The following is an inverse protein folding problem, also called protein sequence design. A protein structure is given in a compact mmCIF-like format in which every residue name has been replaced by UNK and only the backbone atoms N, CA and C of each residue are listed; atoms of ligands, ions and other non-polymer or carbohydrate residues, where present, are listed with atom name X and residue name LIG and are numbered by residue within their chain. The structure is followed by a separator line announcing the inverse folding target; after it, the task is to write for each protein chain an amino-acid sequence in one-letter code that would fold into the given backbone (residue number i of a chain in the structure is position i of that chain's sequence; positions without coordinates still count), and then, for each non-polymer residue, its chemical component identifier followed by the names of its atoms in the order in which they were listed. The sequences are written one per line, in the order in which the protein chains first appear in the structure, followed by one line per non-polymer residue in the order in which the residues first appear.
data_IF_487059457502
#
_entry.id   IF_487059457502
#
_cell.length_a   1.000
_cell.length_b   1.000
_cell.length_c   1.000
_cell.angle_alpha   90.00
_cell.angle_beta   90.00
_cell.angle_gamma   90.00
#
_symmetry.space_group_name_H-M   'P 1'
#
loop_
_entity.id
_entity.type
_entity.pdbx_description
1 polymer ?
#
# COMPACT_ATOMS: atom_id res chain seq x y z
N UNK A 1 -17.51 2.92 36.00
CA UNK A 1 -16.71 1.22 35.77
C UNK A 1 -16.26 0.96 34.79
N UNK A 2 -15.97 -0.31 35.30
CA UNK A 2 -15.43 -0.90 34.18
C UNK A 2 -16.14 -1.57 33.20
N UNK A 3 -17.37 -1.96 33.43
CA UNK A 3 -18.36 -2.38 32.65
C UNK A 3 -18.78 -1.34 31.91
N UNK A 4 -18.92 -0.20 32.57
CA UNK A 4 -19.42 1.31 31.43
C UNK A 4 -18.28 1.07 30.41
N UNK A 5 -16.86 1.18 30.50
CA UNK A 5 -16.30 1.29 29.75
C UNK A 5 -16.02 0.12 28.18
N UNK A 6 -16.61 -1.15 29.10
CA UNK A 6 -17.18 -2.45 28.15
C UNK A 6 -18.18 -2.29 26.71
N UNK A 7 -18.92 -1.45 27.62
CA UNK A 7 -20.49 -1.13 26.71
C UNK A 7 -19.96 -0.27 26.28
N UNK A 8 -19.70 1.11 26.26
CA UNK A 8 -19.12 1.74 25.47
C UNK A 8 -18.21 1.21 24.18
N UNK A 9 -17.12 0.56 24.57
CA UNK A 9 -16.31 -0.09 23.71
C UNK A 9 -17.08 -0.72 22.57
N UNK A 10 -18.13 -1.49 23.08
CA UNK A 10 -19.11 -2.24 22.41
C UNK A 10 -19.67 -1.90 21.34
N UNK A 11 -20.62 -0.53 22.02
CA UNK A 11 -21.19 0.59 21.20
C UNK A 11 -20.44 1.36 19.77
N UNK A 12 -19.54 1.59 20.09
CA UNK A 12 -18.14 2.31 19.44
C UNK A 12 -17.85 0.95 18.11
N UNK A 13 -17.44 0.01 18.36
CA UNK A 13 -17.62 -1.34 18.13
C UNK A 13 -18.58 -1.36 16.70
N UNK A 14 -20.03 -1.67 17.33
CA UNK A 14 -21.41 -1.68 16.72
C UNK A 14 -21.23 -0.50 15.95
N UNK A 15 -21.43 0.39 16.07
CA UNK A 15 -21.21 2.14 15.45
C UNK A 15 -20.65 2.12 14.39
N UNK A 16 -19.08 1.41 14.00
CA UNK A 16 -18.46 1.08 13.25
C UNK A 16 -18.66 0.44 11.88
N UNK A 17 -19.46 -0.48 12.34
CA UNK A 17 -20.10 -1.60 10.77
C UNK A 17 -21.74 -1.14 10.60
N UNK A 18 -22.28 -0.12 11.59
CA UNK A 18 -23.15 0.48 10.69
C UNK A 18 -23.13 1.44 10.26
N UNK A 19 -22.14 2.13 9.78
CA UNK A 19 -22.20 3.14 9.26
C UNK A 19 -22.33 2.90 7.74
N UNK A 20 -22.38 3.94 7.06
CA UNK A 20 -22.94 3.50 5.35
C UNK A 20 -21.44 3.28 4.74
N UNK A 21 -21.64 2.35 3.73
CA UNK A 21 -20.63 2.24 3.63
C UNK A 21 -19.23 0.98 3.82
N UNK A 22 -19.73 0.64 5.70
CA UNK A 22 -18.52 -0.36 6.15
C UNK A 22 -18.12 -1.40 5.40
N UNK A 23 -19.11 -1.90 4.74
CA UNK A 23 -18.68 -3.54 4.33
C UNK A 23 -17.45 -2.93 2.89
N UNK A 24 -18.04 -1.98 2.09
CA UNK A 24 -17.06 -1.46 0.55
C UNK A 24 -15.86 -0.71 1.41
N UNK A 25 -16.20 -0.62 2.64
CA UNK A 25 -14.74 0.59 3.47
C UNK A 25 -13.82 -0.51 3.39
N UNK A 26 -14.59 -1.54 4.23
CA UNK A 26 -13.38 -3.10 5.09
C UNK A 26 -12.58 -3.24 3.53
N UNK A 27 -13.59 -3.74 2.84
CA UNK A 27 -12.85 -4.31 1.32
C UNK A 27 -11.90 -3.71 1.15
N UNK A 28 -12.13 -2.32 0.77
CA UNK A 28 -11.16 -1.10 0.73
C UNK A 28 -10.27 -1.26 1.43
N UNK A 29 -10.07 -1.46 2.67
CA UNK A 29 -8.88 -1.14 3.53
C UNK A 29 -8.05 -2.42 3.37
N UNK A 30 -8.94 -3.77 2.87
CA UNK A 30 -7.97 -5.08 2.80
C UNK A 30 -7.31 -5.36 1.76
N UNK A 31 -8.25 -4.64 0.66
CA UNK A 31 -7.39 -5.18 -0.59
C UNK A 31 -6.87 -3.88 -1.65
N UNK A 32 -6.74 -3.17 -1.16
CA UNK A 32 -6.21 -1.63 -1.88
C UNK A 32 -4.26 -1.57 -1.71
N UNK A 33 -4.29 -2.19 -0.76
CA UNK A 33 -2.61 -2.52 -0.52
C UNK A 33 -2.22 -3.74 -0.53
N UNK A 34 -3.11 -4.94 -1.10
CA UNK A 34 -2.79 -6.28 -1.62
C UNK A 34 -1.34 -6.62 -2.17
N UNK A 35 -1.33 -5.50 -3.50
CA UNK A 35 0.12 -5.66 -4.21
C UNK A 35 1.52 -5.91 -2.95
N UNK A 36 0.83 -4.54 -2.59
CA UNK A 36 2.32 -3.80 -1.42
C UNK A 36 2.46 -4.60 -0.49
N UNK A 37 1.48 -5.75 -0.04
CA UNK A 37 1.56 -6.31 1.13
C UNK A 37 2.51 -8.07 0.71
N UNK A 38 2.62 -8.37 -1.06
CA UNK A 38 2.87 -9.70 -1.69
C UNK A 38 4.59 -8.89 -1.71
N UNK A 39 4.90 -7.79 -2.23
CA UNK A 39 6.06 -7.25 -2.57
C UNK A 39 7.31 -6.70 -0.94
N UNK A 40 6.55 -6.44 0.05
CA UNK A 40 7.20 -5.94 0.58
C UNK A 40 8.16 -6.66 1.09
N UNK A 41 7.38 -7.86 1.81
CA UNK A 41 8.73 -8.76 2.09
C UNK A 41 9.37 -9.38 1.07
N UNK A 42 8.72 -9.25 0.25
CA UNK A 42 9.90 -10.56 -1.08
C UNK A 42 10.66 -9.41 -1.80
N UNK A 43 10.57 -8.03 -1.80
CA UNK A 43 11.93 -7.18 -2.60
C UNK A 43 12.92 -7.49 -1.99
N UNK A 44 12.94 -7.31 -0.71
CA UNK A 44 14.42 -7.23 0.05
C UNK A 44 15.17 -8.64 -0.53
N UNK A 45 14.11 -9.87 -0.29
CA UNK A 45 14.73 -11.02 -0.34
C UNK A 45 15.72 -11.13 -1.94
N UNK A 46 14.62 -10.69 -2.82
CA UNK A 46 15.10 -10.59 -3.95
C UNK A 46 16.10 -9.38 -4.70
N UNK A 47 16.21 -8.67 -3.71
CA UNK A 47 17.40 -7.50 -3.90
C UNK A 47 18.80 -8.05 -3.63
N UNK A 48 18.91 -8.89 -2.59
CA UNK A 48 19.74 -9.48 -2.01
C UNK A 48 20.71 -11.10 -1.93
N UNK A 49 19.31 -11.79 -2.54
CA UNK A 49 19.64 -12.88 -3.40
C UNK A 49 20.53 -12.99 -4.33
N UNK A 50 21.07 -14.22 -4.21
CA UNK A 50 22.00 -14.19 -5.40
C UNK A 50 21.30 -14.67 -6.58
N UNK A 51 22.30 -14.28 -7.42
CA UNK A 51 22.29 -14.28 -9.11
C UNK A 51 21.46 -15.66 -9.74
N UNK A 52 22.22 -16.82 -9.15
CA UNK A 52 21.93 -18.18 -9.57
C UNK A 52 20.77 -18.65 -9.02
N UNK A 53 20.07 -17.47 -8.05
CA UNK A 53 18.72 -17.99 -7.63
C UNK A 53 17.66 -16.79 -8.24
N UNK A 54 17.95 -15.76 -9.08
CA UNK A 54 16.93 -15.16 -10.42
C UNK A 54 17.04 -13.47 -9.48
N UNK A 55 17.84 -13.56 -7.87
CA UNK A 55 17.78 -12.33 -7.30
C UNK A 55 19.51 -11.17 -8.52
N UNK A 56 19.76 -10.46 -7.45
CA UNK A 56 20.26 -9.15 -7.63
C UNK A 56 21.46 -8.88 -7.04
N UNK A 57 21.46 -9.70 -6.25
CA UNK A 57 23.08 -10.42 -5.64
C UNK A 57 23.74 -8.70 -4.39
N UNK A 58 22.43 -7.90 -3.73
CA UNK A 58 23.28 -6.41 -3.51
C UNK A 58 23.95 -6.70 -2.21
N UNK A 59 24.94 -6.86 -1.87
CA UNK A 59 25.05 -6.44 -0.33
C UNK A 59 24.71 -5.30 0.43
N UNK A 60 24.23 -5.56 2.03
CA UNK A 60 23.78 -5.24 2.82
C UNK A 60 23.94 -3.48 2.90
N UNK A 61 24.75 -3.03 2.74
CA UNK A 61 25.40 -1.94 2.10
C UNK A 61 24.73 -1.38 0.76
N UNK A 62 24.35 -1.67 -0.43
CA UNK A 62 23.90 -1.23 -1.51
C UNK A 62 22.93 -1.27 -1.28
N UNK A 63 21.98 -2.51 -0.85
CA UNK A 63 20.87 -2.50 -0.31
C UNK A 63 20.13 -1.05 0.91
N UNK A 64 20.37 -0.71 1.67
CA UNK A 64 20.61 -0.09 2.85
C UNK A 64 20.92 1.66 2.00
N UNK A 65 21.11 1.94 1.13
CA UNK A 65 21.36 2.40 0.27
C UNK A 65 20.25 2.68 -0.82
N UNK A 66 20.21 1.21 -1.42
CA UNK A 66 19.21 1.37 -2.56
C UNK A 66 17.82 1.74 -1.97
N UNK A 67 17.57 0.71 -0.90
CA UNK A 67 15.90 0.86 -0.11
C UNK A 67 15.98 2.02 1.23
N UNK A 68 16.98 2.31 1.94
CA UNK A 68 16.78 2.97 2.51
C UNK A 68 17.19 4.53 2.75
N UNK A 69 17.85 4.46 1.67
CA UNK A 69 18.07 6.07 1.18
C UNK A 69 16.89 6.52 0.13
N UNK A 70 17.35 5.74 -0.94
CA UNK A 70 16.92 6.37 -1.87
C UNK A 70 15.41 6.04 -2.01
N UNK A 71 14.65 4.55 -1.99
CA UNK A 71 13.27 4.43 -1.56
C UNK A 71 12.94 5.16 -0.56
N UNK A 72 13.16 5.56 0.55
CA UNK A 72 12.53 6.27 1.67
C UNK A 72 12.13 7.89 0.99
N UNK A 73 13.65 8.56 0.26
CA UNK A 73 13.31 9.43 0.07
C UNK A 73 12.17 9.56 -1.03
N UNK A 74 11.92 8.80 -2.06
CA UNK A 74 10.77 8.35 -2.82
C UNK A 74 9.44 8.30 -2.30
N UNK A 75 9.33 7.57 -1.20
CA UNK A 75 8.00 7.41 -0.67
C UNK A 75 7.89 8.62 -0.06
N UNK A 76 9.10 9.89 0.60
CA UNK A 76 8.31 11.01 1.59
C UNK A 76 8.15 11.79 0.00
N UNK A 77 8.31 11.96 -0.68
CA UNK A 77 8.01 13.17 -2.30
C UNK A 77 7.11 12.40 -2.69
N UNK A 78 6.88 11.26 -2.64
CA UNK A 78 5.77 10.82 -3.42
C UNK A 78 4.36 11.49 -2.27
N UNK A 79 4.19 11.16 -1.15
CA UNK A 79 3.27 11.46 0.18
C UNK A 79 3.55 12.82 0.56
N UNK A 80 3.82 13.71 0.13
CA UNK A 80 3.97 15.23 -0.13
C UNK A 80 3.47 15.71 -0.92
N UNK A 81 3.70 15.27 -2.33
CA UNK A 81 3.02 15.21 -3.64
C UNK A 81 1.68 14.92 -3.36
N UNK A 82 1.31 14.22 -2.88
CA UNK A 82 0.12 13.12 -2.90
C UNK A 82 -0.86 14.37 -2.00
N UNK A 83 -0.86 14.69 -0.18
CA UNK A 83 -1.05 15.26 0.25
C UNK A 83 -0.88 16.78 -0.35
N UNK A 84 -0.05 17.23 -1.37
CA UNK A 84 -0.78 18.45 -1.75
C UNK A 84 -1.50 18.60 -2.86
N UNK A 85 -2.09 17.65 -3.50
CA UNK A 85 -2.68 17.55 -4.58
C UNK A 85 -4.13 16.83 -4.15
N UNK A 86 -4.30 16.01 -3.19
CA UNK A 86 -5.68 16.27 -2.70
C UNK A 86 -6.15 17.53 -2.09
N UNK A 87 -4.91 17.96 -0.89
CA UNK A 87 -5.67 19.25 -0.67
C UNK A 87 -6.20 20.69 -1.66
N UNK A 88 -5.35 20.20 -3.06
CA UNK A 88 -5.80 21.04 -4.13
C UNK A 88 -6.82 20.65 -4.33
N UNK A 89 -7.17 19.71 -4.97
CA UNK A 89 -8.28 19.00 -5.83
C UNK A 89 -9.53 18.16 -5.32
N UNK A 90 -9.42 17.95 -3.71
CA UNK A 90 -9.85 16.56 -3.06
C UNK A 90 -9.60 15.29 -3.48
N UNK A 91 -9.85 14.41 -2.83
CA UNK A 91 -9.72 13.36 -2.48
C UNK A 91 -10.15 12.13 -3.80
N UNK A 92 -11.62 12.62 -4.15
CA UNK A 92 -12.49 12.17 -4.89
C UNK A 92 -11.70 12.16 -6.82
N UNK A 93 -11.18 13.28 -6.31
CA UNK A 93 -10.39 13.30 -7.98
C UNK A 93 -9.17 12.56 -8.05
N UNK A 94 -8.92 12.56 -6.78
CA UNK A 94 -7.13 12.21 -7.13
C UNK A 94 -7.33 10.39 -6.58
N UNK A 95 -8.02 9.75 -6.20
CA UNK A 95 -8.28 8.29 -5.88
C UNK A 95 -7.94 7.90 -7.04
N UNK A 96 -8.36 7.97 -8.12
CA UNK A 96 -7.87 6.87 -9.45
C UNK A 96 -5.95 7.04 -10.01
N UNK A 97 -6.05 8.29 -9.89
CA UNK A 97 -4.38 8.84 -10.21
C UNK A 97 -4.00 7.83 -9.52
N UNK A 98 -3.95 7.94 -7.91
CA UNK A 98 -3.43 7.80 -6.78
C UNK A 98 -3.03 5.95 -6.88
N UNK A 99 -4.47 5.50 -6.90
CA UNK A 99 -4.67 3.73 -7.13
C UNK A 99 -3.68 3.62 -8.22
N UNK A 100 -3.64 3.86 -9.54
CA UNK A 100 -2.33 3.93 -10.38
C UNK A 100 -0.98 3.99 -10.00
N UNK A 101 -0.84 4.79 -9.23
CA UNK A 101 0.63 5.23 -8.83
C UNK A 101 1.08 4.40 -7.82
N UNK A 102 -0.12 3.78 -7.24
CA UNK A 102 0.44 2.55 -6.04
C UNK A 102 0.48 1.37 -6.98
N UNK A 103 0.14 0.87 -7.77
CA UNK A 103 -0.02 -0.61 -8.48
C UNK A 103 0.96 -0.34 -9.72
N UNK A 104 1.03 0.46 -10.64
CA UNK A 104 1.61 0.05 -12.01
C UNK A 104 3.20 0.72 -11.70
N UNK A 105 3.78 1.29 -11.51
CA UNK A 105 5.17 1.36 -10.58
C UNK A 105 5.59 0.34 -10.03
N UNK A 106 5.14 -1.15 -9.56
CA UNK A 106 5.19 -2.42 -9.13
C UNK A 106 5.98 -3.12 -10.59
N UNK A 107 5.46 -2.88 -11.71
CA UNK A 107 5.83 -3.55 -13.02
C UNK A 107 7.61 -3.27 -12.95
N UNK A 108 8.01 -2.24 -12.19
CA UNK A 108 9.84 -1.79 -12.05
C UNK A 108 10.20 -3.36 -11.57
N UNK A 109 9.59 -4.13 -10.81
CA UNK A 109 9.98 -5.05 -10.35
C UNK A 109 10.01 -6.43 -11.10
N UNK A 110 8.90 -6.58 -12.37
CA UNK A 110 8.98 -7.36 -12.91
C UNK A 110 9.91 -7.14 -14.12
N UNK A 111 10.89 -5.99 -14.61
CA UNK A 111 11.76 -5.45 -15.28
C UNK A 111 13.01 -6.22 -14.48
N UNK A 112 12.68 -5.40 -13.05
CA UNK A 112 14.30 -6.25 -12.42
C UNK A 112 14.38 -7.72 -12.33
N UNK A 113 13.57 -8.46 -12.07
CA UNK A 113 13.82 -10.16 -12.03
C UNK A 113 13.65 -10.65 -13.59
N UNK A 114 13.28 -10.31 -14.78
CA UNK A 114 13.91 -10.50 -15.97
C UNK A 114 15.00 -10.06 -16.63
N UNK A 115 15.40 -8.74 -16.41
CA UNK A 115 16.47 -8.68 -16.89
C UNK A 115 17.80 -8.55 -15.57
N UNK A 116 17.81 -8.47 -14.80
CA UNK A 116 18.91 -8.86 -13.56
C UNK A 116 19.92 -7.61 -14.25
N UNK A 117 19.56 -6.07 -13.84
CA UNK A 117 20.64 -5.44 -14.32
C UNK A 117 21.62 -5.77 -13.17
N UNK A 118 23.23 -5.30 -13.71
CA UNK A 118 24.03 -5.35 -12.82
C UNK A 118 24.73 -3.65 -12.44
N UNK A 119 23.50 -2.66 -12.66
CA UNK A 119 23.95 -1.63 -12.44
C UNK A 119 23.28 -0.87 -11.49
N UNK A 120 23.76 -0.89 -10.22
CA UNK A 120 22.90 0.10 -9.27
C UNK A 120 22.08 0.86 -9.39
N UNK A 121 22.39 2.05 -10.85
CA UNK A 121 21.82 3.13 -10.81
C UNK A 121 20.27 2.70 -11.41
N UNK A 122 20.83 1.77 -12.62
CA UNK A 122 19.27 1.04 -13.24
C UNK A 122 17.84 0.49 -11.55
N UNK A 123 18.63 -0.11 -10.82
CA UNK A 123 18.11 -0.75 -9.41
C UNK A 123 17.45 0.89 -9.00
N UNK A 124 18.52 1.52 -8.36
CA UNK A 124 17.84 2.48 -7.48
C UNK A 124 17.04 3.62 -8.50
N UNK A 125 16.67 3.60 -9.47
CA UNK A 125 15.95 4.54 -10.49
C UNK A 125 14.69 3.55 -10.14
N UNK A 126 14.45 2.08 -10.51
CA UNK A 126 13.17 1.09 -10.28
C UNK A 126 12.69 1.26 -8.40
N UNK A 127 13.37 1.27 -7.89
CA UNK A 127 12.88 1.79 -6.46
C UNK A 127 12.89 2.23 -5.85
N UNK A 128 13.20 3.62 -6.85
CA UNK A 128 12.52 5.01 -6.33
C UNK A 128 11.51 5.76 -6.92
N UNK A 129 11.09 4.75 -8.11
CA UNK A 129 9.86 5.34 -9.24
C UNK A 129 8.83 4.17 -8.12
N UNK A 130 8.94 3.28 -8.09
CA UNK A 130 7.95 2.53 -7.37
C UNK A 130 7.34 2.90 -5.79
N UNK A 131 8.82 3.28 -4.96
CA UNK A 131 8.19 3.96 -3.53
C UNK A 131 8.01 5.62 -4.01
N UNK A 132 8.13 6.19 -4.64
CA UNK A 132 6.92 7.11 -4.74
C UNK A 132 6.02 7.05 -5.51
N UNK A 133 5.44 6.16 -6.30
CA UNK A 133 4.23 5.76 -6.58
C UNK A 133 3.52 5.45 -5.32
N UNK A 134 3.94 4.70 -4.14
CA UNK A 134 3.50 3.86 -3.32
C UNK A 134 3.15 5.03 -2.72
N UNK A 135 4.02 5.85 -2.03
CA UNK A 135 4.06 7.53 -1.02
C UNK A 135 2.77 7.90 -1.76
N UNK A 136 2.96 8.48 -2.42
CA UNK A 136 1.47 9.25 -3.24
C UNK A 136 0.06 8.63 -3.74
N UNK A 137 -0.01 7.39 -3.62
CA UNK A 137 -1.10 6.78 -3.85
C UNK A 137 -1.68 6.38 -2.43
N UNK A 138 -0.52 5.80 -1.18
CA UNK A 138 -0.80 5.90 0.56
C UNK A 138 -1.75 6.95 0.68
N UNK A 139 -1.01 8.17 0.14
CA UNK A 139 -1.85 9.51 0.58
C UNK A 139 -3.14 9.12 0.99
N UNK A 140 -3.72 8.90 -0.45
CA UNK A 140 -5.21 8.47 -0.82
C UNK A 140 -5.44 7.77 0.56
N UNK A 141 -5.23 6.40 0.13
CA UNK A 141 -5.59 5.38 1.62
C UNK A 141 -5.99 5.89 3.30
N UNK A 142 -5.19 6.90 3.64
CA UNK A 142 -4.91 7.54 4.90
C UNK A 142 -5.65 8.22 4.90
N UNK A 143 -5.86 9.37 3.99
CA UNK A 143 -7.03 10.41 3.90
C UNK A 143 -8.92 9.73 3.71
N UNK A 144 -8.47 8.77 2.98
CA UNK A 144 -10.32 8.02 2.66
C UNK A 144 -10.15 7.24 4.21
N UNK A 145 -9.42 6.74 5.06
CA UNK A 145 -9.69 6.16 6.36
C UNK A 145 -9.85 7.21 7.26
N UNK A 146 -9.59 8.31 7.28
CA UNK A 146 -9.76 9.73 8.14
C UNK A 146 -11.41 10.36 8.00
N UNK A 147 -11.62 10.32 5.70
CA UNK A 147 -13.14 10.24 5.99
C UNK A 147 -14.18 9.45 6.75
N UNK A 148 -14.00 8.19 6.35
CA UNK A 148 -14.24 6.96 6.73
C UNK A 148 -15.43 7.01 8.31
N UNK A 149 -13.85 7.50 8.87
CA UNK A 149 -14.13 7.53 10.87
C UNK A 149 -14.74 8.66 10.97
N UNK A 150 -14.58 10.00 10.18
CA UNK A 150 -15.47 11.10 10.83
C UNK A 150 -17.04 10.54 11.45
N UNK A 151 -17.21 11.55 12.00
CA UNK A 151 -18.52 11.62 13.18
C UNK A 151 -18.15 11.59 14.80
N UNK A 152 -19.34 11.19 15.47
CA UNK A 152 -18.57 10.82 17.21
C UNK A 152 -17.70 10.39 17.75
N UNK A 153 -17.71 8.95 17.12
CA UNK A 153 -16.13 8.12 17.32
C UNK A 153 -15.60 8.39 16.82
N UNK A 154 -14.73 9.52 16.30
CA UNK A 154 -13.90 9.26 15.24
C UNK A 154 -12.76 8.91 15.46
N UNK A 155 -12.07 8.84 16.82
CA UNK A 155 -10.89 8.43 17.15
C UNK A 155 -10.78 7.12 16.76
N UNK A 156 -11.66 6.84 17.88
CA UNK A 156 -12.11 4.75 17.84
C UNK A 156 -12.34 4.09 16.32
N UNK A 157 -13.01 4.99 15.65
CA UNK A 157 -13.12 4.20 14.31
C UNK A 157 -12.13 4.44 12.90
N UNK A 158 -11.37 5.30 13.20
CA UNK A 158 -9.87 5.52 12.59
C UNK A 158 -9.11 4.42 13.54
N UNK A 159 -8.77 3.85 14.48
CA UNK A 159 -7.82 2.98 14.89
C UNK A 159 -8.73 1.43 14.70
N UNK A 160 -10.01 1.41 14.61
CA UNK A 160 -10.58 0.49 13.86
C UNK A 160 -9.70 -0.10 12.58
N UNK A 161 -9.62 1.60 11.47
CA UNK A 161 -9.38 1.21 10.33
C UNK A 161 -7.77 1.03 10.04
N UNK A 162 -7.00 1.94 11.12
CA UNK A 162 -5.19 1.33 11.60
C UNK A 162 -5.65 -0.54 11.48
N UNK A 163 -6.13 -1.03 12.41
CA UNK A 163 -6.37 -2.51 12.83
C UNK A 163 -6.82 -3.12 11.34
N UNK A 164 -7.66 -2.97 10.31
CA UNK A 164 -7.86 -3.58 9.07
C UNK A 164 -6.60 -3.24 8.10
N UNK A 165 -5.86 -1.95 8.11
CA UNK A 165 -4.79 -1.58 7.28
C UNK A 165 -3.63 -2.29 7.74
N UNK A 166 -3.31 -2.81 9.03
CA UNK A 166 -2.34 -3.89 9.98
C UNK A 166 -2.69 -5.25 9.41
N UNK A 167 -4.33 -6.07 9.43
CA UNK A 167 -4.43 -7.13 9.16
C UNK A 167 -3.98 -7.25 7.26
N UNK A 168 -4.19 -6.01 6.29
CA UNK A 168 -4.19 -5.78 5.14
C UNK A 168 -2.55 -6.14 4.48
N UNK A 169 -1.78 -5.88 5.29
CA UNK A 169 -0.16 -6.57 5.20
C UNK A 169 0.06 -7.83 5.82
N UNK A 170 -0.31 -7.86 7.14
CA UNK A 170 0.21 -9.02 8.04
C UNK A 170 -0.59 -9.87 6.95
N UNK A 171 -1.72 -10.55 6.48
CA UNK A 171 -2.16 -11.60 6.00
C UNK A 171 -2.06 -12.05 4.59
N UNK A 172 -1.23 -11.19 3.48
CA UNK A 172 -0.75 -11.69 2.61
C UNK A 172 0.67 -11.77 2.64
N UNK A 173 1.10 -11.06 3.40
CA UNK A 173 2.59 -11.42 3.67
C UNK A 173 3.37 -13.38 4.27
N UNK A 174 2.35 -13.41 5.14
CA UNK A 174 2.65 -14.71 4.94
C UNK A 174 2.62 -15.65 4.19
N UNK A 175 2.33 -15.31 3.31
CA UNK A 175 2.00 -16.47 2.05
C UNK A 175 2.90 -15.87 1.07
N UNK A 176 3.36 -14.80 0.89
CA UNK A 176 4.22 -14.12 -0.31
C UNK A 176 5.16 -15.45 -0.16
N UNK A 177 6.23 -15.10 0.72
CA UNK A 177 7.37 -16.17 0.33
C UNK A 177 7.43 -17.38 0.40
N UNK A 178 6.24 -18.32 0.44
CA UNK A 178 6.00 -19.65 -0.09
C UNK A 178 5.45 -19.92 -1.56
N UNK A 179 4.82 -18.45 -2.02
CA UNK A 179 4.61 -18.18 -3.32
C UNK A 179 5.54 -17.40 -4.52
N UNK A 180 6.18 -17.22 -3.59
CA UNK A 180 8.07 -16.75 -4.04
C UNK A 180 8.54 -18.12 -4.28
N UNK A 181 8.94 -18.89 -3.44
CA UNK A 181 9.51 -20.00 -3.33
C UNK A 181 9.06 -20.62 -4.11
N UNK A 182 7.64 -20.75 -4.32
CA UNK A 182 7.01 -22.14 -5.48
C UNK A 182 7.18 -21.61 -6.80
N UNK A 183 7.19 -20.50 -6.89
CA UNK A 183 6.96 -19.85 -8.76
C UNK A 183 8.36 -19.17 -8.80
N UNK A 184 9.05 -18.64 -8.04
CA UNK A 184 10.54 -17.78 -8.42
C UNK A 184 10.00 -16.24 -8.30
N UNK A 185 11.06 -15.48 -8.53
CA UNK A 185 10.80 -13.83 -8.36
C UNK A 185 9.79 -13.69 -9.80
N UNK A 186 10.41 -14.14 -10.81
CA UNK A 186 10.13 -13.65 -12.02
C UNK A 186 8.25 -13.94 -12.34
N UNK A 187 7.64 -14.99 -11.90
CA UNK A 187 6.52 -14.92 -12.35
C UNK A 187 5.61 -14.24 -11.04
N UNK A 188 6.43 -14.61 -9.58
CA UNK A 188 5.82 -13.60 -7.98
C UNK A 188 5.60 -12.30 -8.57
N UNK A 189 6.68 -11.19 -9.36
CA UNK A 189 6.21 -9.99 -9.84
C UNK A 189 5.45 -9.86 -10.74
N UNK A 190 5.20 -10.82 -11.61
CA UNK A 190 3.81 -10.71 -12.92
C UNK A 190 2.50 -11.10 -11.59
N UNK A 191 2.28 -12.18 -10.92
CA UNK A 191 1.37 -12.60 -9.82
C UNK A 191 1.08 -10.90 -9.23
N UNK A 192 1.64 -10.77 -8.73
CA UNK A 192 1.54 -9.36 -8.13
C UNK A 192 0.97 -8.21 -9.31
N UNK A 193 1.36 -8.05 -10.86
CA UNK A 193 0.80 -6.80 -11.12
C UNK A 193 -0.66 -7.58 -11.43
N UNK A 194 -0.81 -8.90 -11.41
CA UNK A 194 -2.62 -9.24 -12.22
C UNK A 194 -3.17 -8.88 -10.88
N UNK A 195 -2.64 -9.08 -9.80
CA UNK A 195 -3.02 -8.66 -8.13
C UNK A 195 -3.59 -7.22 -8.02
N UNK A 196 -2.64 -5.96 -8.99
CA UNK A 196 -2.79 -4.86 -8.81
C UNK A 196 -4.42 -4.66 -9.63
N UNK A 197 -5.05 -5.76 -9.76
CA UNK A 197 -7.01 -5.26 -10.37
C UNK A 197 -7.29 -4.97 -9.21
N UNK A 198 -7.29 -5.41 -8.19
CA UNK A 198 -7.85 -5.54 -6.75
C UNK A 198 -8.01 -4.23 -6.11
N UNK A 199 -7.02 -3.11 -6.12
CA UNK A 199 -6.74 -2.14 -5.67
C UNK A 199 -8.21 -1.12 -6.36
N UNK A 200 -8.01 -1.35 -7.60
CA UNK A 200 -9.03 -0.31 -8.96
C UNK A 200 -10.20 -0.91 -8.32
N UNK A 201 -10.67 -2.18 -8.35
CA UNK A 201 -11.82 -2.67 -8.47
C UNK A 201 -12.92 -2.06 -7.12
N UNK A 202 -11.94 -2.24 -5.82
CA UNK A 202 -12.41 -1.32 -4.69
C UNK A 202 -12.44 0.12 -4.67
N UNK A 203 -11.71 0.45 -4.91
CA UNK A 203 -11.75 1.97 -5.74
C UNK A 203 -12.80 2.07 -6.26
N UNK A 204 -12.92 1.65 -7.04
CA UNK A 204 -14.53 2.19 -7.98
C UNK A 204 -15.77 1.49 -7.16
N UNK A 205 -15.76 1.13 -5.92
CA UNK A 205 -16.84 1.32 -5.34
C UNK A 205 -17.26 2.14 -4.46
N UNK A 206 -15.88 2.98 -4.44
CA UNK A 206 -15.91 4.11 -2.60
C UNK A 206 -17.14 5.25 -3.10
N UNK A 207 -17.54 5.76 -2.86
CA UNK A 207 -18.30 6.93 -2.42
C UNK A 207 -17.96 8.12 -1.73
N UNK A 208 -17.28 8.88 -2.24
CA UNK A 208 -16.58 10.11 -1.37
C UNK A 208 -17.13 11.57 -1.87
N UNK A 209 -17.50 12.14 -0.99
CA UNK A 209 -17.85 13.65 -1.02
C UNK A 209 -16.71 14.51 -2.24
N UNK A 210 -17.39 15.17 -2.91
CA UNK A 210 -16.31 15.68 -3.60
C UNK A 210 -14.97 16.73 -3.65
N UNK A 211 -16.13 17.42 -2.29
CA UNK A 211 -15.16 18.33 -1.93
C UNK A 211 -14.13 18.30 -0.62
N UNK A 212 -14.06 16.57 0.11
CA UNK A 212 -13.60 16.07 0.70
C UNK A 212 -11.86 16.21 0.80
N UNK A 213 -11.06 16.80 1.69
CA UNK A 213 -9.42 16.92 1.19
C UNK A 213 -9.31 18.13 0.92
N UNK A 214 -10.44 19.24 0.02
CA UNK A 214 -9.92 20.12 -0.61
C UNK A 214 -9.39 21.20 0.10
N UNK A 215 -8.70 22.11 0.50
CA UNK A 215 -8.46 23.62 1.24
C UNK A 215 -8.81 24.79 0.43
#
# INVERSE_FOLDING_TARGET
SASQLMIDFAQTFVSFFKKKQALTTICFLLLFRLPEALITPISQLFLQAPIEKGGLALSEIEYGTVNGVVGVVGLLLGGILGGMMISRDGLKRWLWPMTAAITLPNIAYVYLAYVLPQNIVAISIAVFIENLGYGFGFSAYMLFMIYFSQGEHKTSHYALCTGFMALSMMIPSLFAGALAELVGYEWFFVIVMIVCVFPFLVAHQLKIDADFGRK
#
